data_IF_004285336858
#
_entry.id   IF_004285336858
#
_cell.length_a   1.000
_cell.length_b   1.000
_cell.length_c   1.000
_cell.angle_alpha   90.00
_cell.angle_beta   90.00
_cell.angle_gamma   90.00
#
_symmetry.space_group_name_H-M   'P 1'
#
loop_
_entity.id
_entity.type
_entity.pdbx_description
1 polymer ?
#
# COMPACT_ATOMS: atom_id res chain seq x y z
N UNK A 1 7.50 10.68 7.15
CA UNK A 1 6.93 9.53 6.27
C UNK A 1 6.13 9.49 5.39
N UNK A 2 5.31 10.79 5.31
CA UNK A 2 3.79 10.79 4.50
C UNK A 2 4.44 11.72 2.83
N UNK A 3 5.07 12.23 3.43
CA UNK A 3 5.79 12.94 2.12
C UNK A 3 7.10 11.85 1.43
N UNK A 4 7.74 10.60 2.32
CA UNK A 4 8.69 9.45 1.49
C UNK A 4 7.60 8.82 0.38
N UNK A 5 6.06 8.48 0.93
CA UNK A 5 5.19 7.72 0.27
C UNK A 5 5.16 8.76 -1.18
N UNK A 6 4.74 9.39 -0.49
CA UNK A 6 4.53 9.90 -1.96
C UNK A 6 5.80 10.77 -3.37
N UNK A 7 6.73 10.93 -2.10
CA UNK A 7 7.69 10.86 -3.68
C UNK A 7 7.99 9.71 -4.05
N UNK A 8 7.89 8.29 -2.98
CA UNK A 8 8.60 7.06 -3.95
C UNK A 8 7.23 7.00 -5.18
N UNK A 9 5.92 7.38 -4.73
CA UNK A 9 5.03 6.91 -5.99
C UNK A 9 5.25 8.00 -7.23
N UNK A 10 5.95 9.44 -6.94
CA UNK A 10 5.84 10.05 -7.85
C UNK A 10 7.14 9.26 -8.59
N UNK A 11 8.19 8.76 -8.03
CA UNK A 11 9.44 8.16 -8.89
C UNK A 11 9.03 7.27 -9.72
N UNK A 12 8.51 6.05 -9.24
CA UNK A 12 8.02 5.06 -9.72
C UNK A 12 6.60 5.41 -10.63
N UNK A 13 5.54 6.55 -10.79
CA UNK A 13 4.96 6.52 -11.81
C UNK A 13 5.20 6.28 -13.19
N UNK A 14 6.76 6.27 -13.83
CA UNK A 14 7.23 5.69 -14.74
C UNK A 14 7.18 4.55 -15.39
N UNK A 15 6.90 3.51 -13.75
CA UNK A 15 6.97 1.95 -14.19
C UNK A 15 6.00 1.35 -13.87
N UNK A 16 4.76 1.09 -14.93
CA UNK A 16 3.57 0.80 -14.71
C UNK A 16 3.91 -0.35 -13.87
N UNK A 17 2.70 -0.50 -12.94
CA UNK A 17 1.75 -1.44 -12.26
C UNK A 17 3.13 -1.57 -11.28
N UNK A 18 4.03 -1.49 -10.88
CA UNK A 18 4.88 -1.00 -9.79
C UNK A 18 5.09 -0.07 -8.76
N UNK A 19 4.68 -0.43 -7.61
CA UNK A 19 4.61 0.84 -6.45
C UNK A 19 5.60 0.22 -5.26
N UNK A 20 6.06 1.42 -4.45
CA UNK A 20 6.42 0.64 -3.24
C UNK A 20 5.70 1.29 -1.80
N UNK A 21 4.30 1.67 -2.01
CA UNK A 21 3.33 2.27 -1.27
C UNK A 21 3.03 0.96 -0.03
N UNK A 22 2.57 -0.35 -0.36
CA UNK A 22 2.57 -1.22 -0.16
C UNK A 22 3.68 -1.74 0.83
N UNK A 23 4.87 -1.52 0.30
CA UNK A 23 5.86 -2.21 1.48
C UNK A 23 6.05 -0.93 2.31
N UNK A 24 5.65 0.41 1.94
CA UNK A 24 6.28 0.92 2.98
C UNK A 24 5.13 1.28 4.01
N UNK A 25 3.49 0.39 3.86
CA UNK A 25 2.85 0.72 4.73
C UNK A 25 3.17 -0.42 5.75
N UNK A 26 3.22 -1.64 5.32
CA UNK A 26 3.87 -3.07 5.86
C UNK A 26 5.21 -2.65 6.59
N UNK A 27 6.30 -1.92 6.45
CA UNK A 27 7.15 -1.23 7.24
C UNK A 27 6.76 -0.47 8.23
N UNK A 28 5.99 0.71 8.30
CA UNK A 28 5.69 1.36 9.04
C UNK A 28 4.50 1.77 10.08
N UNK A 29 3.91 0.17 9.45
CA UNK A 29 2.84 -0.56 10.27
C UNK A 29 3.65 -1.20 11.55
N UNK A 30 4.64 -2.23 11.26
CA UNK A 30 5.62 -3.18 12.20
C UNK A 30 6.45 -2.10 12.98
N UNK A 31 6.55 -0.95 12.23
CA UNK A 31 7.76 0.33 13.31
C UNK A 31 6.97 1.18 14.23
N UNK A 32 5.58 1.62 13.71
CA UNK A 32 5.02 2.70 13.87
C UNK A 32 3.69 1.97 14.59
N UNK A 33 3.59 1.15 14.84
CA UNK A 33 1.96 0.69 14.90
C UNK A 33 0.13 1.62 14.29
N UNK A 34 -0.16 1.96 15.32
CA UNK A 34 -1.21 2.61 14.75
C UNK A 34 -1.62 4.30 14.56
N UNK A 35 0.08 4.41 14.52
CA UNK A 35 0.31 6.28 14.02
C UNK A 35 0.22 5.93 12.51
N UNK A 36 0.72 4.80 12.02
CA UNK A 36 0.70 4.35 10.60
C UNK A 36 -0.64 5.00 9.63
N UNK A 37 -1.86 4.46 10.20
CA UNK A 37 -3.29 5.41 9.47
C UNK A 37 -3.00 6.55 9.58
N UNK A 38 -2.77 7.20 10.45
CA UNK A 38 -2.71 8.88 10.06
C UNK A 38 -1.59 9.29 9.18
N UNK A 39 -0.56 8.22 9.10
CA UNK A 39 0.60 8.68 7.52
C UNK A 39 -0.44 8.22 6.60
N UNK A 40 -0.51 7.15 6.43
CA UNK A 40 -1.90 6.67 5.39
C UNK A 40 -3.04 8.05 4.92
N UNK A 41 -3.74 8.76 5.92
CA UNK A 41 -4.78 9.54 5.13
C UNK A 41 -4.51 10.53 5.25
N UNK A 42 -2.96 11.17 5.62
CA UNK A 42 -2.36 12.43 5.22
C UNK A 42 -1.75 12.01 3.58
N UNK A 43 -0.92 11.21 3.33
CA UNK A 43 -0.81 10.73 2.04
C UNK A 43 -2.23 10.66 0.82
N UNK A 44 -2.59 10.09 1.02
CA UNK A 44 -3.89 10.03 0.15
C UNK A 44 -4.60 11.19 0.36
N UNK A 45 -4.71 12.33 1.16
CA UNK A 45 -5.10 13.96 1.11
C UNK A 45 -4.18 14.32 0.24
N UNK A 46 -2.68 14.03 0.36
CA UNK A 46 -1.73 14.91 0.00
C UNK A 46 -2.01 14.90 -1.46
N UNK A 47 -2.27 13.10 -2.57
CA UNK A 47 -2.53 12.85 -3.69
C UNK A 47 -3.94 13.43 -4.04
N UNK A 48 -5.10 13.67 -3.21
CA UNK A 48 -6.48 13.87 -3.83
C UNK A 48 -6.54 15.52 -3.59
N UNK A 49 -5.70 16.76 -2.94
CA UNK A 49 -5.27 17.91 -3.45
C UNK A 49 -4.63 18.17 -4.76
N UNK A 50 -3.89 16.89 -5.31
CA UNK A 50 -2.80 17.45 -6.36
C UNK A 50 -3.22 16.84 -7.48
N UNK A 51 -3.61 15.54 -7.33
CA UNK A 51 -4.73 14.89 -8.54
C UNK A 51 -6.24 15.04 -8.66
N UNK A 52 -6.77 16.05 -7.91
CA UNK A 52 -8.10 15.97 -7.66
C UNK A 52 -8.76 14.77 -7.02
N UNK A 53 -10.25 15.14 -6.30
CA UNK A 53 -11.58 14.14 -5.86
C UNK A 53 -12.06 13.20 -7.01
N UNK A 54 -11.84 11.70 -6.70
CA UNK A 54 -12.53 11.17 -7.39
C UNK A 54 -12.87 9.69 -6.75
N UNK A 55 -13.49 8.54 -7.38
CA UNK A 55 -13.56 7.21 -6.77
C UNK A 55 -12.40 7.04 -6.20
N UNK A 56 -11.49 6.87 -7.05
CA UNK A 56 -10.17 6.66 -6.39
C UNK A 56 -9.34 7.05 -4.99
N UNK A 57 -9.96 7.71 -4.68
CA UNK A 57 -9.83 8.38 -3.06
C UNK A 57 -10.15 7.54 -2.79
N UNK A 58 -11.51 7.40 -2.70
CA UNK A 58 -12.36 6.29 -1.74
C UNK A 58 -12.09 4.83 -1.86
N UNK A 59 -11.42 4.14 -2.81
CA UNK A 59 -10.46 2.84 -3.02
C UNK A 59 -9.55 3.50 -2.00
N UNK A 60 -8.55 4.53 -2.24
CA UNK A 60 -7.27 4.07 -1.20
C UNK A 60 -7.44 4.33 0.40
N UNK A 61 -8.62 5.51 0.28
CA UNK A 61 -9.17 5.11 2.41
C UNK A 61 -9.25 3.46 2.76
N UNK A 62 -9.86 2.92 2.43
CA UNK A 62 -10.04 1.38 2.86
C UNK A 62 -9.06 0.91 2.30
N UNK A 63 -8.44 0.69 0.87
CA UNK A 63 -7.46 -0.75 0.47
C UNK A 63 -6.33 -0.35 1.45
N UNK A 64 -5.23 0.84 1.48
CA UNK A 64 -4.52 0.97 2.60
C UNK A 64 -4.59 1.04 3.85
N UNK A 65 -5.75 0.98 4.28
CA UNK A 65 -6.59 0.72 5.55
C UNK A 65 -6.38 -0.83 5.54
N UNK A 66 -7.05 -1.49 5.09
CA UNK A 66 -6.84 -2.82 4.91
C UNK A 66 -5.85 -3.97 5.11
N UNK A 67 -4.43 -3.12 4.12
CA UNK A 67 -3.40 -3.87 4.43
C UNK A 67 -2.80 -3.45 5.41
N UNK A 68 -2.89 -2.53 6.06
CA UNK A 68 -2.25 -1.69 7.38
C UNK A 68 -3.30 -2.97 8.93
N UNK A 69 -3.94 -3.26 8.57
CA UNK A 69 -4.65 -4.08 9.27
C UNK A 69 -4.28 -5.95 9.28
N UNK A 70 -4.24 -5.68 8.06
CA UNK A 70 -3.49 -7.02 8.02
C UNK A 70 -1.76 -7.55 8.33
N UNK A 71 -1.33 -6.09 8.51
CA UNK A 71 0.01 -6.59 8.35
C UNK A 71 -0.29 -6.29 10.21
N UNK A 72 -1.03 -5.51 10.78
CA UNK A 72 -1.31 -5.36 12.16
C UNK A 72 -1.62 -6.96 13.14
N UNK A 73 -2.18 -7.19 12.41
CA UNK A 73 -3.19 -8.64 12.49
C UNK A 73 -1.37 -10.03 12.71
N UNK A 74 -0.59 -9.83 11.52
CA UNK A 74 0.45 -10.52 11.22
C UNK A 74 1.95 -9.98 12.12
N UNK A 75 1.61 -8.61 12.54
CA UNK A 75 3.04 -8.16 12.96
C UNK A 75 3.76 -8.75 13.84
N UNK A 76 3.67 -9.82 14.76
CA UNK A 76 4.49 -10.56 15.69
C UNK A 76 5.29 -11.89 14.35
N UNK A 77 5.05 -11.78 12.92
CA UNK A 77 5.48 -12.79 11.94
C UNK A 77 6.38 -11.98 11.13
N UNK A 78 7.56 -11.03 11.50
CA UNK A 78 8.42 -10.30 10.68
C UNK A 78 9.52 -11.35 9.73
N UNK A 79 9.06 -12.05 9.28
CA UNK A 79 10.20 -12.62 8.13
C UNK A 79 9.80 -12.31 7.06
N UNK A 80 11.22 -12.02 6.50
CA UNK A 80 10.82 -11.46 5.29
C UNK A 80 10.51 -11.50 4.13
N UNK A 81 10.69 -13.46 4.04
CA UNK A 81 9.58 -13.86 2.78
C UNK A 81 7.78 -13.94 3.18
N UNK A 82 7.64 -14.16 4.76
CA UNK A 82 6.30 -13.78 4.93
C UNK A 82 5.78 -12.27 4.79
N UNK A 83 5.97 -11.53 5.26
CA UNK A 83 6.04 -9.62 4.80
C UNK A 83 5.77 -9.63 3.29
N UNK A 84 6.90 -10.62 2.37
CA UNK A 84 6.92 -10.40 0.93
C UNK A 84 5.46 -11.18 0.34
N UNK A 85 5.29 -11.96 0.90
CA UNK A 85 3.41 -12.86 0.49
C UNK A 85 2.98 -11.84 0.67
N UNK A 86 2.90 -11.01 1.88
CA UNK A 86 1.12 -10.03 2.16
C UNK A 86 1.40 -9.66 1.24
N UNK A 87 2.56 -8.86 0.89
CA UNK A 87 2.93 -7.54 0.28
C UNK A 87 2.20 -8.36 -1.28
N UNK A 88 2.62 -9.02 -1.64
CA UNK A 88 2.03 -9.92 -2.64
C UNK A 88 0.62 -10.39 -3.34
N UNK A 89 -0.02 -11.11 -1.85
CA UNK A 89 -1.23 -11.56 -1.91
C UNK A 89 -2.32 -10.44 -2.43
N UNK A 90 -1.43 -9.07 -1.10
CA UNK A 90 -2.43 -7.87 -1.68
C UNK A 90 -2.37 -6.89 -2.94
N UNK A 91 -1.31 -7.24 -3.61
CA UNK A 91 -0.84 -6.98 -4.91
C UNK A 91 -2.03 -7.62 -5.98
N UNK A 92 -2.15 -9.00 -5.50
CA UNK A 92 -2.93 -9.44 -6.26
C UNK A 92 -4.51 -9.26 -6.01
N UNK A 93 -5.00 -8.93 -5.00
CA UNK A 93 -6.10 -8.48 -4.88
C UNK A 93 -6.78 -7.40 -5.12
N UNK A 94 -5.62 -6.12 -5.42
CA UNK A 94 -5.58 -4.70 -5.61
C UNK A 94 -6.90 -4.41 -6.33
N UNK A 95 -6.91 -4.89 -7.42
CA UNK A 95 -8.31 -4.56 -8.29
C UNK A 95 -9.39 -5.23 -8.18
N UNK A 96 -9.59 -6.29 -7.69
CA UNK A 96 -10.40 -6.82 -6.60
C UNK A 96 -11.05 -6.09 -5.60
N UNK A 97 -10.33 -5.62 -4.78
CA UNK A 97 -10.77 -4.22 -3.73
C UNK A 97 -10.92 -2.99 -4.39
N UNK A 98 -10.77 -2.52 -5.15
CA UNK A 98 -10.71 -1.47 -6.11
C UNK A 98 -12.34 -1.34 -6.84
N UNK A 99 -12.70 -2.64 -7.18
CA UNK A 99 -13.97 -2.88 -7.89
C UNK A 99 -15.02 -2.59 -6.67
N UNK A 100 -15.09 -2.63 -5.56
CA UNK A 100 -16.14 -2.34 -4.58
C UNK A 100 -17.20 -1.39 -4.90
N UNK A 101 -16.31 -0.18 -4.98
CA UNK A 101 -17.54 1.32 -5.60
C UNK A 101 -18.00 1.13 -7.00
N UNK A 102 -17.33 0.05 -7.31
CA UNK A 102 -18.41 0.35 -9.09
C UNK A 102 -19.38 -0.36 -9.33
N UNK A 103 -19.26 -1.90 -8.32
CA UNK A 103 -20.47 -3.08 -7.46
C UNK A 103 -21.48 -2.00 -7.19
N UNK A 104 -21.30 -0.91 -5.87
CA UNK A 104 -22.13 -0.22 -5.56
C UNK A 104 -23.08 0.79 -6.23
N UNK A 105 -22.58 1.67 -7.32
CA UNK A 105 -22.51 2.78 -7.99
C UNK A 105 -23.22 2.27 -9.21
N UNK A 106 -23.01 1.08 -9.75
CA UNK A 106 -22.42 0.55 -11.37
C UNK A 106 -23.45 -1.00 -11.26
N UNK A 107 -23.38 -1.60 -10.13
CA UNK A 107 -24.40 -2.67 -10.00
C UNK A 107 -22.90 -3.96 -10.60
N UNK A 108 -23.56 -4.98 -10.32
CA UNK A 108 -23.14 -6.11 -10.42
C UNK A 108 -21.88 -6.43 -11.87
N UNK A 109 -22.66 -5.73 -13.15
CA UNK A 109 -22.32 -5.79 -14.29
C UNK A 109 -21.08 -5.09 -14.42
N UNK A 110 -21.38 -4.23 -13.96
CA UNK A 110 -20.07 -2.81 -13.60
C UNK A 110 -18.98 -3.21 -12.81
N UNK A 111 -19.29 -3.83 -12.09
CA UNK A 111 -18.28 -4.26 -11.03
C UNK A 111 -16.85 -5.58 -11.53
N UNK A 112 -18.10 -6.49 -11.65
CA UNK A 112 -17.16 -7.48 -12.68
C UNK A 112 -16.59 -7.35 -13.68
N UNK A 113 -17.22 -6.81 -14.73
CA UNK A 113 -16.25 -6.04 -15.56
C UNK A 113 -15.14 -5.16 -15.52
N UNK A 114 -15.56 -4.27 -14.46
CA UNK A 114 -13.65 -3.51 -13.87
C UNK A 114 -12.82 -4.69 -13.60
N UNK A 115 -13.25 -5.71 -12.25
CA UNK A 115 -12.27 -6.44 -11.85
C UNK A 115 -11.60 -7.43 -12.76
N UNK A 116 -12.58 -7.91 -14.14
CA UNK A 116 -11.67 -8.61 -15.03
C UNK A 116 -11.04 -8.01 -16.01
N UNK A 117 -11.28 -6.25 -16.40
CA UNK A 117 -10.05 -5.49 -17.09
C UNK A 117 -9.31 -5.38 -16.24
N UNK A 118 -9.07 -5.43 -15.01
CA UNK A 118 -8.21 -5.12 -13.84
C UNK A 118 -7.37 -6.77 -13.81
N UNK A 119 -7.62 -7.72 -14.43
CA UNK A 119 -6.74 -8.97 -14.07
C UNK A 119 -5.21 -8.97 -14.34
N UNK A 120 -4.79 -8.01 -15.43
CA UNK A 120 -3.74 -8.39 -16.15
C UNK A 120 -2.82 -7.09 -15.01
N UNK A 121 -3.44 -6.19 -14.55
CA UNK A 121 -2.92 -5.18 -13.61
C UNK A 121 -2.61 -6.18 -11.88
N UNK A 122 -3.54 -6.76 -11.53
CA UNK A 122 -3.64 -7.28 -10.60
C UNK A 122 -1.80 -8.31 -10.43
N UNK A 123 -2.03 -9.43 -11.72
CA UNK A 123 -1.07 -9.92 -11.96
C UNK A 123 0.32 -9.53 -11.40
N UNK A 124 0.48 -8.62 -12.04
CA UNK A 124 1.69 -7.84 -12.31
C UNK A 124 2.17 -7.15 -11.01
N UNK A 125 1.12 -6.47 -10.72
CA UNK A 125 1.17 -5.60 -9.29
C UNK A 125 1.31 -6.45 -8.02
N UNK A 126 0.90 -8.09 -8.39
CA UNK A 126 1.33 -9.01 -7.38
C UNK A 126 2.54 -9.52 -7.51
N UNK A 127 2.87 -9.64 -8.50
CA UNK A 127 4.50 -10.58 -8.71
C UNK A 127 5.06 -9.43 -8.37
N UNK A 128 4.88 -8.07 -8.54
CA UNK A 128 6.30 -6.99 -8.64
C UNK A 128 5.96 -6.48 -6.68
N UNK A 129 5.18 -6.41 -6.47
CA UNK A 129 5.14 -6.47 -4.80
C UNK A 129 5.42 -7.30 -3.81
N UNK A 130 5.39 -8.46 -4.26
CA UNK A 130 6.40 -9.96 -3.97
C UNK A 130 7.76 -9.98 -3.83
N UNK A 131 8.33 -8.98 -5.05
CA UNK A 131 9.90 -9.56 -5.56
C UNK A 131 10.41 -8.31 -4.85
N UNK A 132 10.02 -7.39 -4.48
CA UNK A 132 10.22 -5.71 -4.24
C UNK A 132 10.29 -5.76 -2.68
N UNK A 133 9.30 -6.20 -2.13
CA UNK A 133 9.17 -6.24 -0.98
C UNK A 133 10.37 -7.66 -0.14
N UNK A 134 10.52 -9.03 -0.94
CA UNK A 134 11.13 -10.01 -0.78
C UNK A 134 12.66 -8.69 -0.92
N UNK A 135 13.14 -8.01 -1.70
CA UNK A 135 14.42 -7.60 -2.04
C UNK A 135 14.62 -6.43 -1.18
N UNK A 136 13.59 -5.82 -0.68
CA UNK A 136 14.09 -4.37 -0.20
C UNK A 136 13.35 -4.11 1.03
N UNK A 137 12.85 -5.12 1.52
CA UNK A 137 12.20 -5.62 3.32
C UNK A 137 13.45 -4.74 4.30
N UNK A 138 14.07 -5.96 4.33
CA UNK A 138 15.41 -5.71 5.51
C UNK A 138 16.38 -4.56 5.50
N UNK A 139 16.98 -3.73 3.96
CA UNK A 139 17.11 -2.69 4.13
C UNK A 139 16.35 -1.80 4.39
N UNK A 140 14.98 -1.53 4.00
CA UNK A 140 14.33 -0.34 4.49
C UNK A 140 13.89 -0.70 5.73
N UNK A 141 13.71 -1.53 6.59
CA UNK A 141 13.03 -1.72 7.84
C UNK A 141 14.11 -1.55 8.60
N UNK A 142 15.50 -1.76 8.84
CA UNK A 142 17.12 -1.11 9.21
C UNK A 142 16.51 0.25 9.05
N UNK A 143 16.83 1.08 7.89
CA UNK A 143 16.73 2.35 7.71
C UNK A 143 15.73 3.68 8.61
N UNK A 144 14.30 3.05 8.15
CA UNK A 144 13.45 3.78 8.67
C UNK A 144 13.54 3.35 10.26
N UNK A 145 14.20 2.10 10.73
CA UNK A 145 13.71 2.22 12.41
C UNK A 145 14.61 2.58 12.89
N UNK A 146 15.87 2.91 12.66
CA UNK A 146 16.89 4.02 12.80
C UNK A 146 16.54 5.18 12.91
N UNK A 147 16.03 5.57 11.92
CA UNK A 147 15.54 6.95 11.44
C UNK A 147 14.25 7.55 12.38
N UNK A 148 13.81 6.42 12.59
CA UNK A 148 12.58 6.66 13.52
C UNK A 148 12.98 6.92 15.07
N UNK A 149 14.00 5.79 15.34
CA UNK A 149 14.51 5.86 16.98
C UNK A 149 15.28 7.39 17.25
N UNK A 150 15.99 8.10 16.08
CA UNK A 150 16.71 9.22 15.93
C UNK A 150 15.24 10.29 16.34
N UNK A 151 14.21 9.93 16.04
CA UNK A 151 13.17 11.21 15.99
C UNK A 151 12.82 11.51 17.76
N UNK A 152 12.52 10.46 17.74
CA UNK A 152 12.14 9.67 19.71
C UNK A 152 12.93 10.41 20.27
N UNK A 153 14.53 10.57 20.35
CA UNK A 153 15.56 10.16 21.23
C UNK A 153 15.91 11.91 21.54
N UNK A 154 15.36 12.97 20.41
CA UNK A 154 15.37 14.30 20.56
C UNK A 154 14.05 14.71 20.76
N UNK A 155 12.96 14.46 21.50
CA UNK A 155 11.77 14.93 22.15
C UNK A 155 11.61 14.30 23.64
#
# INVERSE_FOLDING_TARGET
MADIMFIAQVALRFIPNVELISLFIILFTLILGWKTLYIIYVFVAIEALIYGFGLWVINYLYIWAFLFFITMLFKKYQSKLFMAVISGIFGFTFGALCSIPYFITGGAASGIAYWIAGLRFDIIHGISNFIIAFILYKPFYSIIEQASKRLYTQS
#
